data_IF_659148816400
#
_entry.id   IF_659148816400
#
_cell.length_a   1.000
_cell.length_b   1.000
_cell.length_c   1.000
_cell.angle_alpha   90.00
_cell.angle_beta   90.00
_cell.angle_gamma   90.00
#
_symmetry.space_group_name_H-M   'P 1'
#
loop_
_entity.id
_entity.type
_entity.pdbx_description
1 polymer ?
#
# COMPACT_ATOMS: atom_id res chain seq x y z
N UNK A 1 -14.08 -40.24 4.32
CA UNK A 1 -13.40 -38.76 3.96
C UNK A 1 -13.57 -38.47 2.67
N UNK A 2 -14.47 -37.12 3.45
CA UNK A 2 -15.97 -36.74 2.48
C UNK A 2 -14.91 -35.62 1.92
N UNK A 3 -15.17 -35.66 0.47
CA UNK A 3 -14.77 -34.83 -0.70
C UNK A 3 -14.83 -33.21 -0.23
N UNK A 4 -13.53 -32.40 0.35
CA UNK A 4 -13.94 -30.96 0.43
C UNK A 4 -13.94 -30.77 -1.35
N UNK A 5 -15.30 -30.35 -1.43
CA UNK A 5 -15.92 -29.46 -2.76
C UNK A 5 -15.13 -28.06 -2.44
N UNK A 6 -14.36 -27.57 -3.55
CA UNK A 6 -14.38 -26.34 -3.73
C UNK A 6 -15.83 -25.33 -3.91
N UNK A 7 -15.86 -24.64 -2.79
CA UNK A 7 -17.27 -24.03 -2.56
C UNK A 7 -17.02 -22.99 -3.57
N UNK A 8 -17.79 -22.68 -4.62
CA UNK A 8 -17.79 -21.41 -5.56
C UNK A 8 -17.95 -20.20 -4.32
N UNK A 9 -16.72 -19.12 -4.92
CA UNK A 9 -16.25 -18.21 -4.07
C UNK A 9 -17.12 -17.28 -4.02
N UNK A 10 -18.25 -16.99 -2.53
CA UNK A 10 -18.79 -16.05 -2.06
C UNK A 10 -18.66 -15.22 -3.46
N UNK A 11 -19.75 -14.72 -3.80
CA UNK A 11 -19.87 -13.23 -4.44
C UNK A 11 -19.81 -12.08 -3.90
N UNK A 12 -19.72 -12.07 -2.22
CA UNK A 12 -20.00 -11.40 -1.24
C UNK A 12 -18.58 -11.11 -0.66
N UNK A 13 -17.86 -12.25 -0.80
CA UNK A 13 -16.12 -12.05 -0.26
C UNK A 13 -15.30 -11.15 -0.91
N UNK A 14 -14.86 -10.13 -0.21
CA UNK A 14 -13.76 -9.37 -1.14
C UNK A 14 -12.46 -9.90 -1.21
N UNK A 15 -11.87 -11.51 -0.55
CA UNK A 15 -10.68 -11.65 -1.06
C UNK A 15 -9.92 -12.11 -1.95
N UNK A 16 -11.12 -12.57 -3.42
CA UNK A 16 -10.50 -12.68 -5.06
C UNK A 16 -9.96 -11.29 -5.41
N UNK A 17 -11.04 -10.32 -4.64
CA UNK A 17 -10.85 -9.21 -5.41
C UNK A 17 -9.72 -8.31 -4.59
N UNK A 18 -9.53 -8.79 -3.31
CA UNK A 18 -8.30 -8.32 -2.53
C UNK A 18 -6.59 -8.74 -3.35
N UNK A 19 -6.51 -9.55 -3.45
CA UNK A 19 -5.72 -10.26 -3.97
C UNK A 19 -5.26 -9.83 -5.66
N UNK A 20 -6.42 -10.02 -6.21
CA UNK A 20 -6.22 -9.30 -8.00
C UNK A 20 -5.58 -7.80 -7.88
N UNK A 21 -6.61 -7.06 -6.49
CA UNK A 21 -5.89 -5.63 -6.42
C UNK A 21 -4.47 -5.51 -6.13
N UNK A 22 -3.91 -6.25 -5.11
CA UNK A 22 -2.16 -6.64 -4.95
C UNK A 22 -1.84 -6.99 -5.81
N UNK A 23 -1.80 -7.81 -6.58
CA UNK A 23 -0.97 -8.41 -7.96
C UNK A 23 -0.60 -7.26 -9.01
N UNK A 24 -0.90 -6.08 -9.04
CA UNK A 24 -1.16 -5.31 -9.76
C UNK A 24 0.12 -4.01 -9.40
N UNK A 25 0.47 -3.62 -7.81
CA UNK A 25 1.70 -3.10 -7.58
C UNK A 25 0.99 -2.91 -6.05
N UNK A 26 1.67 -2.28 -5.49
CA UNK A 26 1.69 -2.31 -3.66
C UNK A 26 0.46 -0.71 -3.58
N UNK A 27 -0.52 -1.02 -2.76
CA UNK A 27 -1.30 -0.30 -2.15
C UNK A 27 -0.94 -0.24 -0.58
N UNK A 28 -1.62 1.22 -0.32
CA UNK A 28 -1.70 1.38 1.19
C UNK A 28 -2.93 1.15 1.67
N UNK A 29 -3.72 0.49 3.10
CA UNK A 29 -4.48 0.31 3.54
C UNK A 29 -5.59 1.43 3.31
N UNK A 30 -5.27 2.31 2.90
CA UNK A 30 -6.70 2.94 2.67
C UNK A 30 -6.84 3.01 1.36
N UNK A 31 -6.06 3.03 0.41
CA UNK A 31 -6.01 2.74 -1.50
C UNK A 31 -6.94 1.42 -1.22
N UNK A 32 -6.56 0.32 -0.48
CA UNK A 32 -7.39 -0.89 -1.05
C UNK A 32 -8.37 -0.96 -0.13
N UNK A 33 -8.65 -0.72 0.97
CA UNK A 33 -10.06 -0.07 1.59
C UNK A 33 -11.24 0.56 0.51
N UNK A 34 -10.46 1.91 -0.12
CA UNK A 34 -11.59 2.54 -0.79
C UNK A 34 -11.90 1.78 -2.25
N UNK A 35 -10.85 1.06 -2.93
CA UNK A 35 -11.28 0.20 -3.81
C UNK A 35 -12.20 -1.22 -3.69
N UNK A 36 -11.99 -1.48 -2.50
CA UNK A 36 -12.85 -2.58 -2.18
C UNK A 36 -14.73 -1.91 -1.91
N UNK A 37 -14.64 -0.82 -1.56
CA UNK A 37 -15.56 -0.12 -1.01
C UNK A 37 -16.36 0.51 -2.30
N UNK A 38 -15.68 0.95 -3.13
CA UNK A 38 -16.01 1.46 -5.10
C UNK A 38 -16.47 0.13 -5.77
N UNK A 39 -16.38 -1.54 -5.09
CA UNK A 39 -16.71 -2.68 -5.48
C UNK A 39 -17.69 -2.63 -4.94
N UNK A 40 -18.31 -1.97 -3.96
CA UNK A 40 -19.84 -2.02 -3.48
C UNK A 40 -19.34 -2.96 -2.48
N UNK A 41 -18.42 -3.82 -1.42
CA UNK A 41 -18.64 -4.79 -0.68
C UNK A 41 -18.93 -4.36 0.26
N UNK A 42 -19.14 -5.05 1.54
CA UNK A 42 -19.59 -4.66 2.94
C UNK A 42 -18.28 -3.99 3.83
N UNK A 43 -18.35 -2.98 4.23
CA UNK A 43 -17.73 -2.61 4.69
C UNK A 43 -16.67 -3.30 6.15
N UNK A 44 -17.27 -4.09 6.97
CA UNK A 44 -17.43 -5.22 7.89
C UNK A 44 -16.00 -6.43 6.89
N UNK A 45 -16.47 -7.05 6.40
CA UNK A 45 -15.79 -7.91 5.12
C UNK A 45 -14.94 -7.51 4.49
N UNK A 46 -14.32 -5.90 4.28
CA UNK A 46 -13.66 -5.21 3.98
C UNK A 46 -12.25 -4.98 4.71
N UNK A 47 -13.24 -4.48 6.32
CA UNK A 47 -12.26 -4.46 7.05
C UNK A 47 -11.57 -5.92 7.64
N UNK A 48 -12.27 -6.88 7.34
CA UNK A 48 -11.63 -8.55 7.96
C UNK A 48 -10.62 -9.05 6.32
N UNK A 49 -10.80 -8.23 5.83
CA UNK A 49 -9.79 -8.52 4.46
C UNK A 49 -8.79 -7.32 4.38
N UNK A 50 -8.74 -6.42 4.83
CA UNK A 50 -7.76 -5.63 5.39
C UNK A 50 -6.36 -5.97 6.04
N UNK A 51 -7.33 -6.62 7.84
CA UNK A 51 -6.33 -7.24 8.68
C UNK A 51 -6.35 -8.73 8.09
N UNK A 52 -6.25 -9.37 7.83
CA UNK A 52 -6.13 -10.42 7.19
C UNK A 52 -4.26 -10.14 6.31
N UNK A 53 -4.81 -9.28 5.34
CA UNK A 53 -3.53 -8.69 4.37
C UNK A 53 -2.53 -8.60 5.36
N UNK A 54 -3.04 -7.41 6.03
CA UNK A 54 -1.58 -7.32 7.76
C UNK A 54 -1.47 -8.33 8.15
N UNK A 55 -1.53 -9.22 8.36
CA UNK A 55 -1.53 -10.14 9.27
C UNK A 55 0.03 -11.46 7.75
N UNK A 56 -0.71 -11.47 6.68
CA UNK A 56 0.58 -12.10 5.62
C UNK A 56 1.27 -10.80 5.26
N UNK A 57 1.19 -9.99 5.84
CA UNK A 57 2.54 -9.34 5.31
C UNK A 57 2.01 -8.83 3.64
N UNK A 58 1.05 -8.62 3.19
CA UNK A 58 0.41 -8.36 2.00
C UNK A 58 0.17 -6.86 2.22
N UNK A 59 0.00 -5.99 3.03
CA UNK A 59 -0.16 -4.57 3.34
C UNK A 59 0.54 -4.38 4.20
N UNK A 60 1.45 -3.17 3.95
CA UNK A 60 2.79 -2.50 4.90
C UNK A 60 2.90 -1.16 4.05
N UNK A 61 1.99 -0.10 4.77
CA UNK A 61 2.14 0.78 4.98
C UNK A 61 3.12 1.91 5.11
N UNK A 62 4.52 1.19 5.81
CA UNK A 62 5.84 2.30 5.95
C UNK A 62 6.72 1.62 4.70
N UNK A 63 6.18 0.32 4.13
CA UNK A 63 7.29 0.18 3.05
C UNK A 63 6.28 0.81 1.81
N UNK A 64 5.03 0.73 1.48
CA UNK A 64 4.44 1.37 0.47
C UNK A 64 4.75 3.02 0.42
N UNK A 65 5.20 3.52 1.83
CA UNK A 65 5.20 4.80 1.75
C UNK A 65 6.48 5.19 1.54
N UNK A 66 7.68 4.33 1.95
CA UNK A 66 8.46 4.61 1.76
C UNK A 66 9.27 4.17 -0.50
N UNK A 67 8.92 3.42 -0.88
CA UNK A 67 8.95 3.31 -1.67
C UNK A 67 8.17 4.12 -2.48
N UNK A 68 6.66 5.19 -2.44
CA UNK A 68 6.37 5.94 -2.79
C UNK A 68 7.31 8.00 -2.70
N UNK A 69 7.80 7.89 -1.68
CA UNK A 69 8.50 8.73 -1.50
C UNK A 69 9.86 8.72 -2.36
N UNK A 70 10.34 7.17 -2.28
CA UNK A 70 11.60 7.36 -3.19
C UNK A 70 11.49 7.96 -4.73
N UNK A 71 10.38 6.79 -5.18
CA UNK A 71 9.88 6.77 -6.53
C UNK A 71 9.69 8.71 -6.77
N UNK A 72 8.95 9.45 -5.58
CA UNK A 72 9.04 10.74 -6.12
C UNK A 72 10.08 11.79 -6.08
N UNK A 73 10.69 11.48 -5.14
CA UNK A 73 12.39 12.31 -5.42
C UNK A 73 12.94 11.81 -6.60
N UNK A 74 13.01 10.86 -7.06
CA UNK A 74 14.27 10.24 -8.13
C UNK A 74 13.14 10.62 -9.43
N UNK A 75 12.38 10.72 -9.36
CA UNK A 75 11.22 11.33 -10.34
C UNK A 75 11.59 12.94 -10.76
N UNK A 76 11.53 13.62 -9.56
CA UNK A 76 11.99 14.78 -9.60
C UNK A 76 10.39 15.77 -9.87
N UNK A 77 9.81 14.78 -9.19
CA UNK A 77 8.39 15.09 -9.01
C UNK A 77 7.67 15.63 -7.88
N UNK A 78 8.34 15.51 -6.58
CA UNK A 78 8.37 16.42 -5.14
C UNK A 78 8.94 15.97 -4.32
N UNK A 79 9.66 16.65 -3.75
CA UNK A 79 10.14 17.12 -2.35
C UNK A 79 9.94 17.63 -1.07
N UNK A 80 10.09 16.61 -0.04
CA UNK A 80 10.22 17.51 1.51
C UNK A 80 8.53 17.56 1.58
N UNK A 81 7.72 18.42 1.89
CA UNK A 81 6.76 18.99 1.76
C UNK A 81 5.56 18.18 1.12
N UNK A 82 5.79 18.23 0.01
CA UNK A 82 5.03 17.97 -1.63
C UNK A 82 4.78 15.94 -1.42
N UNK A 83 5.74 15.49 -1.16
CA UNK A 83 5.84 14.01 -0.40
C UNK A 83 5.12 13.80 0.41
N UNK A 84 5.02 14.38 1.50
CA UNK A 84 4.15 14.08 2.74
C UNK A 84 2.82 14.22 2.63
N UNK A 85 2.57 15.65 1.60
CA UNK A 85 1.11 15.92 1.06
C UNK A 85 0.49 14.58 0.51
N UNK A 86 1.54 14.16 -0.37
CA UNK A 86 0.87 13.21 -1.52
C UNK A 86 0.78 11.71 -0.80
N UNK A 87 1.72 11.69 0.44
CA UNK A 87 1.53 10.13 1.19
C UNK A 87 0.20 10.60 2.14
N UNK A 88 -0.27 11.84 2.14
CA UNK A 88 -1.44 11.79 3.54
C UNK A 88 -2.92 11.61 2.75
N UNK A 89 -2.13 12.01 1.16
CA UNK A 89 -3.04 11.60 -0.01
C UNK A 89 -4.19 10.63 -0.11
N UNK A 90 -2.85 9.17 -0.18
CA UNK A 90 -2.81 8.33 -0.15
C UNK A 90 -3.38 7.38 1.47
N UNK A 91 -3.74 8.07 2.26
CA UNK A 91 -4.37 7.42 3.16
C UNK A 91 -3.05 7.24 4.74
N UNK A 92 -1.85 7.44 4.15
CA UNK A 92 -0.57 7.29 5.15
C UNK A 92 -0.84 8.11 6.19
N UNK A 93 -0.76 7.54 7.30
CA UNK A 93 -0.73 8.53 9.03
C UNK A 93 0.84 9.28 8.79
N UNK A 94 0.82 10.19 9.78
CA UNK A 94 1.90 11.43 9.88
C UNK A 94 3.13 10.88 10.07
N UNK A 95 2.91 9.90 11.14
CA UNK A 95 4.37 9.27 11.78
C UNK A 95 5.01 8.30 10.44
N UNK A 96 4.09 7.72 9.88
CA UNK A 96 4.50 6.90 8.95
C UNK A 96 4.98 7.90 7.80
N UNK A 97 4.50 8.44 7.46
CA UNK A 97 4.80 9.68 6.15
C UNK A 97 6.22 10.05 6.61
N UNK A 98 6.24 10.96 7.93
CA UNK A 98 7.42 11.93 8.20
C UNK A 98 8.74 10.67 7.88
N UNK A 99 8.37 9.49 8.35
CA UNK A 99 9.89 8.70 8.63
C UNK A 99 9.85 8.05 7.10
N UNK A 100 8.99 7.97 6.26
CA UNK A 100 9.35 7.71 5.00
C UNK A 100 9.88 8.34 4.38
N UNK A 101 9.67 9.85 4.07
CA UNK A 101 10.13 11.38 4.00
C UNK A 101 12.07 11.18 4.24
N UNK A 102 11.87 11.00 5.47
CA UNK A 102 13.23 10.97 6.23
C UNK A 102 14.10 9.50 5.22
N UNK A 103 13.43 8.39 5.55
CA UNK A 103 14.81 7.29 4.76
C UNK A 103 14.52 7.60 3.19
N UNK A 104 13.71 8.06 2.80
CA UNK A 104 13.77 8.27 0.97
C UNK A 104 14.52 9.25 0.86
N UNK A 105 15.03 10.60 1.55
CA UNK A 105 15.97 11.32 1.77
C UNK A 105 17.44 10.52 1.72
N UNK A 106 17.69 9.76 2.72
CA UNK A 106 18.88 9.22 2.84
C UNK A 106 19.21 8.11 1.46
N UNK A 107 18.42 7.49 1.46
CA UNK A 107 18.30 6.59 -0.14
C UNK A 107 18.73 7.36 -1.64
N UNK A 108 18.24 8.59 -1.58
CA UNK A 108 18.27 9.15 -2.56
C UNK A 108 19.83 9.98 -2.71
N UNK A 109 20.23 10.31 -1.47
CA UNK A 109 21.45 11.39 -1.19
C UNK A 109 22.86 9.84 -1.29
N UNK A 110 22.48 8.67 -0.47
CA UNK A 110 23.39 7.37 -1.07
C UNK A 110 23.98 7.33 -2.58
N UNK A 111 22.49 7.06 -3.19
CA UNK A 111 22.46 6.65 -4.58
C UNK A 111 23.18 7.46 -5.43
N UNK A 112 22.78 9.31 -4.74
CA UNK A 112 23.38 10.10 -6.03
C UNK A 112 25.29 10.05 -5.29
N UNK A 113 25.87 10.00 -4.57
CA UNK A 113 27.19 9.52 -4.09
C UNK A 113 27.53 8.21 -5.27
N UNK A 114 26.87 7.28 -5.06
CA UNK A 114 27.44 6.27 -5.50
C UNK A 114 27.60 6.47 -7.21
N UNK A 115 26.42 7.10 -7.38
CA UNK A 115 26.39 7.87 -8.84
C UNK A 115 27.72 8.69 -9.32
N UNK A 116 27.80 9.35 -8.72
CA UNK A 116 28.96 10.48 -8.87
C UNK A 116 30.72 9.38 -8.22
N UNK A 117 30.87 8.45 -8.16
CA UNK A 117 31.95 7.50 -8.23
C UNK A 117 32.48 7.45 -9.65
#
# INVERSE_FOLDING_TARGET
>A
MKDSRAQKPDPTDPWPATLRILTRRDYSQSELRQRLADKGFDPVRVEAALKRCLELGYLDDARYALNRATGLMRQGRAVGKRVLLDLRQHGVNEEIANRALQLAREVCDEEQLLSSL
#
